data_IF_689625836738
#
_entry.id   IF_689625836738
#
_cell.length_a   1.000
_cell.length_b   1.000
_cell.length_c   1.000
_cell.angle_alpha   90.00
_cell.angle_beta   90.00
_cell.angle_gamma   90.00
#
_symmetry.space_group_name_H-M   'P 1'
#
loop_
_entity.id
_entity.type
_entity.pdbx_description
1 polymer ?
#
# COMPACT_ATOMS: atom_id res chain seq x y z
N UNK A 1 -7.50 -3.29 -11.35
CA UNK A 1 -7.15 -4.16 -10.43
C UNK A 1 -6.67 -3.03 -9.20
N UNK A 2 -7.44 -3.42 -7.98
CA UNK A 2 -7.06 -2.29 -6.73
C UNK A 2 -6.64 -3.38 -6.04
N UNK A 3 -5.51 -2.75 -5.50
CA UNK A 3 -4.87 -3.96 -4.37
C UNK A 3 -4.81 -3.08 -3.12
N UNK A 4 -5.38 -3.97 -1.90
CA UNK A 4 -5.59 -3.20 -0.60
C UNK A 4 -3.99 -3.48 0.04
N UNK A 5 -3.92 -2.52 0.71
CA UNK A 5 -2.77 -2.92 1.83
C UNK A 5 -2.74 -2.45 3.07
N UNK A 6 -2.76 -3.59 3.43
CA UNK A 6 -2.52 -3.00 5.78
C UNK A 6 -1.75 -2.84 6.08
N UNK A 7 -1.14 -2.10 6.68
CA UNK A 7 0.10 -1.55 7.42
C UNK A 7 0.01 -1.97 9.09
N UNK A 8 0.40 -2.85 10.33
CA UNK A 8 0.48 -2.44 11.20
C UNK A 8 1.85 -1.93 11.79
N UNK A 9 1.77 -0.82 12.31
CA UNK A 9 2.55 0.33 13.12
C UNK A 9 2.53 0.01 15.23
N UNK A 10 3.78 -0.76 15.10
CA UNK A 10 3.98 -1.16 16.52
C UNK A 10 5.14 0.48 16.73
N UNK A 11 4.52 0.93 18.15
CA UNK A 11 5.17 1.76 18.39
C UNK A 11 6.42 1.05 19.44
N UNK A 12 7.20 2.08 19.59
CA UNK A 12 8.45 1.77 20.45
C UNK A 12 8.04 2.22 22.29
N UNK A 13 8.37 1.69 23.30
CA UNK A 13 7.91 1.93 24.95
C UNK A 13 6.13 2.21 25.04
N UNK A 14 5.21 2.18 24.21
CA UNK A 14 3.90 2.14 24.81
C UNK A 14 3.03 0.91 24.51
N UNK A 15 3.58 0.16 23.89
CA UNK A 15 2.80 -1.20 23.07
C UNK A 15 1.73 -0.55 22.37
N UNK A 16 1.22 0.63 21.88
CA UNK A 16 0.70 0.64 20.96
C UNK A 16 0.65 0.15 19.21
N UNK A 17 -0.48 -0.01 19.13
CA UNK A 17 -0.49 -0.60 17.25
C UNK A 17 -1.24 0.09 16.81
N UNK A 18 -0.91 0.72 15.48
CA UNK A 18 -2.14 1.78 14.33
C UNK A 18 -2.01 0.78 13.34
N UNK A 19 -3.50 0.30 12.95
CA UNK A 19 -3.71 -0.22 11.45
C UNK A 19 -4.11 0.86 10.23
N UNK A 20 -3.51 0.85 9.27
CA UNK A 20 -3.56 1.51 8.01
C UNK A 20 -4.21 0.58 7.37
N UNK A 21 -5.59 0.59 6.56
CA UNK A 21 -5.80 -0.10 5.36
C UNK A 21 -5.92 1.31 4.48
N UNK A 22 -5.28 0.71 3.22
CA UNK A 22 -5.56 2.01 1.99
C UNK A 22 -5.43 1.22 0.67
N UNK A 23 -6.44 1.46 -0.53
CA UNK A 23 -6.15 0.99 -1.73
C UNK A 23 -5.44 1.81 -2.87
N UNK A 24 -4.77 0.68 -3.23
CA UNK A 24 -3.82 1.36 -4.28
C UNK A 24 -4.96 0.95 -5.79
N UNK A 25 -5.34 2.11 -6.50
CA UNK A 25 -6.15 1.69 -7.91
C UNK A 25 -4.92 1.54 -9.23
N UNK A 26 -5.07 0.48 -9.15
CA UNK A 26 -4.45 -0.10 -10.61
C UNK A 26 -3.37 0.84 -10.80
N UNK A 27 -2.02 0.37 -9.69
CA UNK A 27 -0.93 0.50 -9.69
C UNK A 27 -0.12 -0.18 -10.97
N UNK A 28 0.92 0.79 -11.58
CA UNK A 28 1.73 0.42 -12.56
C UNK A 28 2.93 0.66 -12.45
N UNK A 29 4.20 0.56 -12.82
CA UNK A 29 5.46 0.74 -13.14
C UNK A 29 5.44 1.19 -14.82
N UNK A 30 5.88 2.50 -14.49
CA UNK A 30 6.38 2.86 -16.24
C UNK A 30 7.48 2.90 -16.54
N UNK A 31 7.94 2.28 -17.49
CA UNK A 31 8.80 2.05 -18.38
C UNK A 31 8.98 3.33 -18.93
N UNK A 32 10.44 4.17 -18.30
CA UNK A 32 10.44 5.35 -20.06
C UNK A 32 11.47 4.95 -20.54
N UNK A 33 11.45 5.70 -21.83
CA UNK A 33 12.84 5.63 -22.98
C UNK A 33 13.76 6.51 -22.15
N UNK A 34 15.16 5.71 -22.63
CA UNK A 34 16.40 6.40 -21.53
C UNK A 34 16.66 8.03 -22.20
N UNK A 35 16.60 8.90 -20.81
CA UNK A 35 16.91 10.23 -21.50
C UNK A 35 15.54 10.97 -21.37
N UNK A 36 14.11 10.24 -21.75
CA UNK A 36 12.83 11.36 -21.99
C UNK A 36 11.95 10.61 -20.64
N UNK A 37 11.02 11.65 -20.78
CA UNK A 37 9.73 11.16 -20.11
C UNK A 37 8.66 10.22 -20.65
N UNK A 38 9.02 9.98 -22.26
CA UNK A 38 7.96 9.19 -22.80
C UNK A 38 8.06 7.72 -22.07
N UNK A 39 6.73 7.81 -21.74
CA UNK A 39 6.42 6.32 -21.29
C UNK A 39 6.11 5.14 -22.19
N UNK A 40 7.09 4.54 -22.76
CA UNK A 40 6.86 3.35 -23.54
C UNK A 40 6.17 2.27 -23.34
N UNK A 41 6.46 1.67 -22.15
CA UNK A 41 5.46 0.59 -21.26
C UNK A 41 4.86 1.32 -20.40
N UNK A 42 3.63 0.52 -20.16
CA UNK A 42 3.10 0.26 -18.80
C UNK A 42 3.10 -0.85 -18.26
N UNK A 43 3.13 -1.61 -16.90
CA UNK A 43 3.53 -2.79 -16.34
C UNK A 43 2.62 -2.49 -15.35
N UNK A 44 1.23 -3.48 -15.36
CA UNK A 44 0.57 -3.31 -14.03
C UNK A 44 1.31 -4.06 -12.82
N UNK A 45 1.74 -3.96 -11.33
CA UNK A 45 2.09 -4.09 -10.81
C UNK A 45 1.00 -5.24 -9.92
N UNK A 46 1.83 -6.06 -9.38
CA UNK A 46 1.08 -7.63 -8.62
C UNK A 46 1.10 -6.94 -7.24
N UNK A 47 -0.03 -7.22 -6.28
CA UNK A 47 0.25 -7.12 -4.92
C UNK A 47 0.79 -7.73 -4.17
N UNK A 48 2.31 -8.50 -4.51
CA UNK A 48 3.28 -8.67 -3.53
C UNK A 48 4.81 -7.35 -4.10
N UNK A 49 4.29 -6.81 -5.56
CA UNK A 49 5.39 -6.28 -5.82
C UNK A 49 5.22 -4.87 -5.52
N UNK A 50 3.81 -4.13 -5.17
CA UNK A 50 3.42 -3.06 -4.28
C UNK A 50 4.14 -3.26 -3.27
N UNK A 51 3.46 -4.25 -2.29
CA UNK A 51 3.54 -4.39 -1.40
C UNK A 51 5.16 -4.71 -0.49
N UNK A 52 6.24 -4.97 -1.53
CA UNK A 52 7.71 -4.58 -1.74
C UNK A 52 8.09 -3.11 -1.87
N UNK A 53 7.26 -2.55 -3.00
CA UNK A 53 7.61 -1.11 -2.80
C UNK A 53 7.41 -0.19 -1.58
N UNK A 54 6.39 -0.46 -0.65
CA UNK A 54 6.11 -0.05 0.20
C UNK A 54 7.03 0.01 1.28
N UNK A 55 6.79 -1.36 1.19
CA UNK A 55 7.93 -2.24 2.80
C UNK A 55 9.86 -1.54 2.20
N UNK A 56 9.73 -0.89 1.04
CA UNK A 56 10.77 0.08 1.06
C UNK A 56 11.07 1.61 1.11
N UNK A 57 9.77 1.85 0.61
CA UNK A 57 9.34 2.74 1.11
C UNK A 57 9.58 3.28 2.79
N UNK A 58 8.58 2.83 3.33
CA UNK A 58 8.90 2.94 5.11
C UNK A 58 10.23 2.25 5.78
N UNK A 59 10.48 1.60 4.97
CA UNK A 59 12.39 1.21 5.71
C UNK A 59 12.93 2.30 4.99
N UNK A 60 12.82 2.98 4.21
CA UNK A 60 13.55 4.13 3.65
C UNK A 60 13.21 5.80 4.66
N UNK A 61 11.78 5.78 4.83
CA UNK A 61 11.56 6.93 5.56
C UNK A 61 11.67 6.66 6.91
N UNK A 62 11.57 5.45 8.09
CA UNK A 62 12.21 5.05 9.02
C UNK A 62 13.89 5.46 8.93
N UNK A 63 14.86 5.06 8.26
CA UNK A 63 16.00 4.87 8.54
C UNK A 63 16.75 6.88 8.36
N UNK A 64 15.40 7.54 7.40
CA UNK A 64 15.63 8.93 7.10
C UNK A 64 14.79 9.94 9.00
N UNK A 65 14.45 9.09 9.03
CA UNK A 65 13.48 9.73 10.76
C UNK A 65 12.72 10.56 9.99
N UNK A 66 11.56 10.27 8.81
CA UNK A 66 10.80 11.11 8.60
C UNK A 66 9.29 10.20 8.82
N UNK A 67 8.70 11.42 8.79
CA UNK A 67 7.48 10.68 8.76
C UNK A 67 6.45 10.42 7.60
N UNK A 68 5.33 9.38 7.75
CA UNK A 68 4.91 9.07 6.93
C UNK A 68 3.24 9.85 6.84
N UNK A 69 2.33 9.82 5.49
CA UNK A 69 1.13 9.93 5.20
C UNK A 69 0.50 9.10 4.63
N UNK A 70 -0.56 8.48 4.83
CA UNK A 70 -1.32 7.87 4.61
C UNK A 70 -3.07 8.41 4.61
N UNK A 71 -3.72 8.17 3.53
CA UNK A 71 -5.44 8.06 3.65
C UNK A 71 -5.44 6.63 3.47
N UNK A 72 -6.51 6.45 4.72
CA UNK A 72 -7.27 5.38 4.77
C UNK A 72 -8.89 4.85 3.88
N UNK A 73 -9.34 4.12 3.73
CA UNK A 73 -10.70 3.72 2.98
C UNK A 73 -11.52 4.58 3.14
N UNK A 74 -11.88 5.28 4.26
CA UNK A 74 -12.48 5.71 5.42
C UNK A 74 -12.23 7.64 4.90
N UNK A 75 -11.64 7.99 3.83
CA UNK A 75 -10.87 9.23 3.61
C UNK A 75 -9.99 9.93 4.82
N UNK A 76 -9.96 9.08 6.06
CA UNK A 76 -9.20 9.90 7.43
C UNK A 76 -7.54 9.28 6.81
N UNK A 77 -6.76 10.99 6.64
CA UNK A 77 -5.60 10.85 6.68
C UNK A 77 -4.88 10.47 7.93
N UNK A 78 -4.04 9.66 8.38
CA UNK A 78 -3.03 9.17 9.09
C UNK A 78 -1.73 9.59 8.91
N UNK A 79 -0.96 10.46 9.73
CA UNK A 79 0.26 11.09 9.95
C UNK A 79 1.26 10.28 11.03
N UNK A 80 1.72 9.17 10.61
CA UNK A 80 2.56 8.45 11.42
C UNK A 80 4.30 8.44 11.36
N UNK A 81 4.65 9.05 12.63
CA UNK A 81 5.84 9.48 12.74
C UNK A 81 6.99 8.23 12.92
N UNK A 82 7.55 7.75 12.04
CA UNK A 82 8.19 6.26 11.99
C UNK A 82 9.68 6.16 12.68
N UNK A 83 10.33 7.24 13.45
CA UNK A 83 10.93 6.77 13.92
C UNK A 83 11.20 6.52 15.53
N UNK A 84 9.34 6.56 15.91
CA UNK A 84 8.83 5.87 17.11
C UNK A 84 8.43 5.11 16.76
N UNK A 85 8.23 3.92 15.39
CA UNK A 85 7.85 2.88 15.05
C UNK A 85 9.03 1.50 15.14
N UNK A 86 8.50 1.37 16.43
CA UNK A 86 9.54 -0.34 16.46
C UNK A 86 9.71 -1.47 15.50
N UNK A 87 8.78 -1.77 14.74
CA UNK A 87 8.04 -2.41 13.51
C UNK A 87 6.70 -2.56 12.78
N UNK A 88 7.22 -2.46 11.63
CA UNK A 88 5.84 -3.24 10.65
C UNK A 88 5.45 -3.97 9.82
N UNK A 89 4.22 -4.60 9.87
CA UNK A 89 4.18 -5.59 9.50
C UNK A 89 3.04 -4.85 8.53
N UNK A 90 3.12 -5.92 7.15
CA UNK A 90 2.79 -4.89 5.69
C UNK A 90 1.94 -6.26 4.96
N UNK A 91 0.37 -5.97 4.96
CA UNK A 91 0.06 -7.30 3.93
C UNK A 91 -0.66 -6.72 3.03
N UNK A 92 -0.67 -7.87 1.71
CA UNK A 92 -1.70 -7.07 0.86
C UNK A 92 -2.56 -7.90 -0.18
N UNK A 93 -3.61 -7.23 -0.76
CA UNK A 93 -4.91 -8.08 -1.28
C UNK A 93 -4.66 -7.95 -2.78
N UNK A 94 -5.55 -8.54 -3.55
CA UNK A 94 -5.70 -8.27 -5.01
C UNK A 94 -7.29 -7.82 -4.64
N UNK A 95 -7.86 -7.00 -4.89
CA UNK A 95 -9.44 -7.05 -5.61
C UNK A 95 -9.38 -7.14 -6.98
N UNK A 96 -9.55 -8.02 -7.37
CA UNK A 96 -10.68 -8.35 -8.58
C UNK A 96 -11.99 -8.08 -8.29
N UNK A 97 -12.09 -7.15 -9.23
CA UNK A 97 -13.66 -6.57 -9.40
C UNK A 97 -14.56 -7.46 -10.53
N UNK A 98 -14.28 -8.98 -9.93
CA UNK A 98 -15.15 -10.27 -11.27
C UNK A 98 -15.67 -10.92 -9.94
N UNK A 99 -16.40 -10.35 -8.62
CA UNK A 99 -17.22 -11.20 -7.97
C UNK A 99 -18.30 -10.71 -8.35
N UNK A 100 -18.77 -11.48 -9.59
CA UNK A 100 -20.39 -11.36 -9.72
C UNK A 100 -20.14 -12.21 -8.98
N UNK A 101 -21.23 -11.74 -8.24
CA UNK A 101 -22.76 -12.71 -7.10
C UNK A 101 -23.44 -13.91 -7.91
N UNK A 102 -22.91 -15.20 -8.55
CA UNK A 102 -23.34 -16.18 -9.18
C UNK A 102 -24.30 -16.89 -7.88
N UNK A 103 -25.06 -15.17 -6.96
CA UNK A 103 -26.47 -15.77 -6.21
C UNK A 103 -27.54 -15.57 -6.85
N UNK A 104 -27.59 -16.44 -8.23
CA UNK A 104 -29.13 -16.67 -8.22
C UNK A 104 -29.55 -17.91 -7.27
N UNK A 105 -30.45 -17.30 -6.62
CA UNK A 105 -31.33 -18.00 -5.92
C UNK A 105 -32.39 -17.81 -6.58
N UNK A 106 -33.20 -18.70 -7.34
CA UNK A 106 -34.42 -19.26 -6.89
C UNK A 106 -35.25 -20.09 -8.13
N UNK A 107 -35.59 -21.82 -8.06
CA UNK A 107 -36.64 -21.89 -7.49
C UNK A 107 -36.28 -23.56 -7.40
#
# INVERSE_FOLDING_TARGET
MNIELTAHFYFRGSGKKKTVNWMEDNPRLQQKEKDSDKVVREIPLTADEVKQEYRRLFTKHKNEGKSITLEDTDDVVHIIDLADVRNIELTSKEENADAVQADLRTE
#
